data_IF_421172325700
#
_entry.id   IF_421172325700
#
_cell.length_a   1.000
_cell.length_b   1.000
_cell.length_c   1.000
_cell.angle_alpha   90.00
_cell.angle_beta   90.00
_cell.angle_gamma   90.00
#
_symmetry.space_group_name_H-M   'P 1'
#
loop_
_entity.id
_entity.type
_entity.pdbx_description
1 polymer ?
#
# COMPACT_ATOMS: atom_id res chain seq x y z
N UNK A 1 -32.34 0.04 -57.16
CA UNK A 1 -32.38 -1.31 -56.61
C UNK A 1 -30.67 -1.50 -56.72
N UNK A 2 -29.84 -0.71 -56.11
CA UNK A 2 -28.89 -0.89 -56.09
C UNK A 2 -28.11 -1.13 -55.22
N UNK A 3 -27.75 -3.10 -54.62
CA UNK A 3 -27.31 -3.34 -53.43
C UNK A 3 -25.79 -3.41 -53.76
N UNK A 4 -25.17 -2.63 -53.41
CA UNK A 4 -23.67 -2.33 -53.09
C UNK A 4 -22.98 -3.06 -51.98
N UNK A 5 -22.72 -4.43 -52.17
CA UNK A 5 -22.01 -5.20 -51.13
C UNK A 5 -20.52 -4.59 -50.99
N UNK A 6 -20.52 -3.82 -49.36
CA UNK A 6 -19.55 -3.45 -48.78
C UNK A 6 -18.16 -4.69 -48.81
N UNK A 7 -17.22 -4.43 -49.07
CA UNK A 7 -15.89 -5.54 -49.29
C UNK A 7 -15.42 -5.88 -47.85
N UNK A 8 -16.14 -7.01 -47.76
CA UNK A 8 -15.67 -7.41 -46.13
C UNK A 8 -14.10 -7.55 -45.80
N UNK A 9 -13.07 -7.07 -46.61
CA UNK A 9 -12.00 -6.55 -46.28
C UNK A 9 -12.14 -5.12 -45.54
N UNK A 10 -13.34 -4.35 -45.52
CA UNK A 10 -13.13 -3.30 -44.65
C UNK A 10 -13.48 -3.76 -43.17
N UNK A 11 -13.98 -4.90 -42.99
CA UNK A 11 -14.74 -5.51 -41.95
C UNK A 11 -13.36 -6.33 -41.14
N UNK A 12 -12.97 -6.63 -41.69
CA UNK A 12 -11.30 -7.68 -41.47
C UNK A 12 -10.21 -6.29 -40.56
N UNK A 13 -10.11 -5.38 -41.44
CA UNK A 13 -8.82 -4.37 -41.00
C UNK A 13 -9.81 -3.37 -39.54
N UNK A 14 -11.40 -3.27 -39.83
CA UNK A 14 -11.95 -2.76 -38.63
C UNK A 14 -11.69 -3.53 -37.07
N UNK A 15 -11.95 -4.78 -37.60
CA UNK A 15 -11.65 -6.03 -36.64
C UNK A 15 -10.07 -6.25 -35.97
N UNK A 16 -9.04 -5.93 -37.47
CA UNK A 16 -7.80 -6.10 -36.32
C UNK A 16 -6.86 -5.40 -36.14
N UNK A 17 -7.69 -4.09 -35.98
CA UNK A 17 -7.07 -2.37 -35.39
C UNK A 17 -7.61 -1.92 -33.64
N UNK A 18 -8.87 -2.94 -33.45
CA UNK A 18 -9.31 -2.72 -31.99
C UNK A 18 -8.94 -3.47 -31.05
N UNK A 19 -7.85 -4.41 -30.76
CA UNK A 19 -7.28 -5.23 -29.96
C UNK A 19 -5.70 -4.09 -29.01
N UNK A 20 -5.58 -3.06 -30.13
CA UNK A 20 -4.17 -2.16 -30.20
C UNK A 20 -4.54 -1.11 -28.86
N UNK A 21 -5.74 -0.89 -28.40
CA UNK A 21 -6.37 0.24 -27.28
C UNK A 21 -6.77 -0.68 -26.12
N UNK A 22 -5.81 -1.34 -25.83
CA UNK A 22 -5.62 -1.55 -24.51
C UNK A 22 -4.53 -1.23 -23.63
N UNK A 23 -4.28 0.54 -23.51
CA UNK A 23 -3.10 1.01 -22.99
C UNK A 23 -3.64 0.87 -21.43
N UNK A 24 -3.65 -0.16 -20.71
CA UNK A 24 -3.64 -0.10 -19.07
C UNK A 24 -3.14 1.22 -18.64
N UNK A 25 -3.26 1.97 -18.67
CA UNK A 25 -2.91 2.90 -17.18
C UNK A 25 -2.85 1.93 -16.40
N UNK A 26 -1.32 1.94 -16.14
CA UNK A 26 -0.80 1.74 -15.06
C UNK A 26 -0.89 3.11 -13.74
N UNK A 27 -1.61 3.50 -13.28
CA UNK A 27 -1.68 4.79 -12.69
C UNK A 27 -0.81 4.34 -11.02
N UNK A 28 0.09 4.82 -11.09
CA UNK A 28 1.17 4.48 -10.23
C UNK A 28 -0.02 5.02 -9.03
N UNK A 29 -0.15 3.53 -8.07
CA UNK A 29 -1.34 3.90 -6.98
C UNK A 29 -0.75 4.41 -5.54
N UNK A 30 0.57 5.06 -5.75
CA UNK A 30 0.75 6.02 -5.10
C UNK A 30 0.63 7.55 -5.26
N UNK A 31 0.06 8.05 -6.15
CA UNK A 31 0.02 9.31 -6.40
C UNK A 31 -1.73 9.59 -5.58
N UNK A 32 -1.40 9.21 -4.32
CA UNK A 32 -2.77 9.83 -3.14
C UNK A 32 -2.95 8.81 -2.00
N UNK A 33 -2.16 8.14 -2.17
CA UNK A 33 -2.12 7.45 -0.84
C UNK A 33 -0.88 7.48 0.09
N UNK A 34 -0.78 7.40 1.47
CA UNK A 34 0.51 7.38 2.44
C UNK A 34 0.15 5.50 2.94
N UNK A 35 1.23 5.24 2.39
CA UNK A 35 1.27 3.49 3.31
C UNK A 35 2.61 3.59 4.12
N UNK A 36 2.19 3.70 5.50
CA UNK A 36 2.75 3.70 6.92
C UNK A 36 3.02 2.62 7.05
N UNK A 37 4.15 1.82 7.68
CA UNK A 37 5.15 0.74 8.43
C UNK A 37 5.35 1.22 9.74
N UNK A 38 4.83 0.57 10.82
CA UNK A 38 4.69 1.08 12.31
C UNK A 38 5.78 0.25 12.60
N UNK A 39 6.86 1.08 13.01
CA UNK A 39 7.98 0.61 14.07
C UNK A 39 9.28 0.13 12.67
N UNK A 40 9.04 0.35 11.77
CA UNK A 40 9.76 0.26 10.71
C UNK A 40 11.24 1.34 10.84
N UNK A 41 12.78 0.87 10.53
CA UNK A 41 13.69 2.18 11.00
C UNK A 41 13.52 3.27 10.83
N UNK A 42 13.82 4.40 11.24
CA UNK A 42 13.74 5.74 11.23
C UNK A 42 14.43 5.60 9.48
N UNK A 43 13.55 6.66 8.67
CA UNK A 43 13.89 7.18 7.25
C UNK A 43 13.79 5.57 6.55
N UNK A 44 13.61 4.87 6.71
CA UNK A 44 13.53 3.60 5.57
C UNK A 44 12.28 3.77 4.75
N UNK A 45 11.93 3.11 3.83
CA UNK A 45 11.03 3.18 2.46
C UNK A 45 11.04 2.00 1.83
N UNK A 46 10.15 1.36 1.21
CA UNK A 46 10.22 -0.02 0.71
C UNK A 46 9.40 0.05 0.04
N UNK A 47 9.44 -0.32 -1.43
CA UNK A 47 7.95 -1.05 -2.30
C UNK A 47 7.46 -2.34 -1.78
N UNK A 48 6.84 -2.41 -1.37
CA UNK A 48 5.57 -4.15 -1.24
C UNK A 48 5.49 -4.59 -2.71
N UNK A 49 6.17 -5.87 -2.98
CA UNK A 49 6.04 -6.26 -4.41
C UNK A 49 4.81 -7.15 -4.21
N UNK A 50 4.20 -7.02 -3.33
CA UNK A 50 2.84 -8.11 -3.06
C UNK A 50 1.41 -7.68 -3.09
N UNK A 51 1.73 -5.79 -2.23
CA UNK A 51 0.48 -4.44 -2.48
C UNK A 51 1.05 -4.30 -4.15
N UNK A 52 2.31 -3.89 -4.12
CA UNK A 52 2.66 -2.28 -5.41
C UNK A 52 2.56 -1.40 -4.60
N UNK A 53 2.54 -1.23 -3.09
CA UNK A 53 2.32 -0.13 -2.22
C UNK A 53 3.82 0.34 -1.68
N UNK A 54 4.27 1.50 -2.02
CA UNK A 54 5.16 1.98 -1.08
C UNK A 54 5.25 2.58 0.29
N UNK A 55 6.06 1.54 0.95
CA UNK A 55 5.71 2.07 2.55
C UNK A 55 7.07 2.92 3.33
N UNK A 56 6.42 3.86 3.79
CA UNK A 56 7.38 4.78 4.48
C UNK A 56 7.34 4.01 6.05
N UNK A 57 8.40 4.74 6.87
CA UNK A 57 8.88 4.80 7.97
C UNK A 57 7.38 5.47 9.21
N UNK A 58 6.58 5.07 10.05
CA UNK A 58 5.96 5.34 11.27
C UNK A 58 6.34 7.07 11.77
N UNK A 59 7.99 6.74 12.04
CA UNK A 59 8.67 7.50 12.54
C UNK A 59 8.66 9.10 12.45
N UNK A 60 8.19 9.22 11.12
CA UNK A 60 8.06 10.87 10.17
C UNK A 60 6.56 11.07 11.02
N UNK A 61 5.42 10.58 11.87
CA UNK A 61 4.23 11.08 11.63
C UNK A 61 4.14 10.93 13.36
N UNK A 62 4.85 10.42 14.05
CA UNK A 62 4.47 9.88 15.56
C UNK A 62 5.94 10.33 16.57
N UNK A 63 5.54 10.66 18.06
CA UNK A 63 6.55 10.84 18.71
C UNK A 63 6.93 10.55 19.98
N UNK A 64 5.89 9.41 20.43
CA UNK A 64 6.10 8.10 21.21
C UNK A 64 5.79 6.92 20.63
N UNK A 65 6.12 6.01 21.93
CA UNK A 65 6.16 4.63 21.40
C UNK A 65 7.83 4.11 21.27
N UNK A 66 7.75 2.85 21.23
CA UNK A 66 9.05 2.22 21.20
C UNK A 66 8.72 1.14 19.81
N UNK A 67 9.83 1.23 19.02
CA UNK A 67 9.92 0.26 18.09
C UNK A 67 10.91 -1.22 18.34
N UNK A 68 10.11 -2.09 17.71
CA UNK A 68 10.55 -3.59 18.50
C UNK A 68 10.00 -4.57 17.07
N UNK A 69 11.19 -5.53 16.41
CA UNK A 69 11.26 -6.29 15.99
C UNK A 69 10.38 -7.80 16.34
N UNK A 70 9.69 -8.39 15.73
CA UNK A 70 8.46 -9.73 16.30
C UNK A 70 9.81 -10.69 16.45
N UNK A 71 9.50 -11.54 17.33
CA UNK A 71 9.77 -13.08 17.90
C UNK A 71 9.78 -13.60 16.13
N UNK A 72 11.03 -14.44 16.00
CA UNK A 72 11.52 -15.24 14.89
C UNK A 72 10.65 -15.95 14.46
N UNK A 73 9.72 -16.64 15.72
CA UNK A 73 8.74 -18.02 16.20
C UNK A 73 7.87 -17.59 15.03
N UNK A 74 7.26 -15.98 14.60
CA UNK A 74 6.33 -15.51 14.04
C UNK A 74 6.87 -15.16 12.37
N UNK A 75 8.10 -15.05 12.29
CA UNK A 75 8.70 -14.33 11.08
C UNK A 75 8.44 -15.27 9.98
N UNK A 76 8.08 -16.69 9.72
CA UNK A 76 7.80 -17.89 9.10
C UNK A 76 6.47 -18.04 8.60
N UNK A 77 5.52 -17.48 9.63
CA UNK A 77 4.02 -17.13 9.12
C UNK A 77 4.01 -16.30 8.15
N UNK A 78 3.31 -16.29 7.18
CA UNK A 78 2.77 -15.42 6.08
C UNK A 78 2.44 -14.20 6.57
N UNK A 79 3.27 -13.36 7.14
CA UNK A 79 3.16 -12.24 7.68
C UNK A 79 3.83 -11.24 6.26
N UNK A 80 2.42 -9.66 6.23
CA UNK A 80 3.17 -9.01 5.34
C UNK A 80 4.20 -8.05 5.69
N UNK A 81 5.26 -7.67 5.00
CA UNK A 81 6.53 -7.24 5.47
C UNK A 81 6.04 -6.06 6.71
N UNK A 82 5.46 -5.47 7.11
CA UNK A 82 4.55 -4.30 7.65
C UNK A 82 4.37 -5.31 9.36
N UNK A 83 4.34 -6.04 8.98
CA UNK A 83 4.39 -6.83 10.43
C UNK A 83 5.34 -7.46 10.94
N UNK A 84 6.93 -7.27 10.79
CA UNK A 84 7.89 -7.63 10.87
C UNK A 84 8.56 -7.09 11.82
N UNK A 85 7.98 -5.60 11.99
CA UNK A 85 8.56 -4.59 12.77
C UNK A 85 7.25 -4.07 13.40
N UNK A 86 7.29 -3.80 14.74
CA UNK A 86 5.87 -2.79 15.46
C UNK A 86 6.31 -1.82 16.01
N UNK A 87 5.45 -0.89 16.19
CA UNK A 87 5.31 -0.05 17.95
C UNK A 87 4.64 0.17 18.62
N UNK A 88 5.36 0.05 19.84
CA UNK A 88 4.79 -0.54 20.98
C UNK A 88 4.35 0.58 22.05
N UNK A 89 3.52 1.29 22.91
CA UNK A 89 3.11 2.15 23.42
C UNK A 89 2.76 1.65 25.36
N UNK A 90 4.30 1.20 25.78
CA UNK A 90 4.46 0.56 26.99
C UNK A 90 3.85 1.81 28.17
N UNK A 91 3.92 2.94 27.92
CA UNK A 91 3.90 3.92 28.78
C UNK A 91 2.46 4.81 27.87
N UNK A 92 2.04 5.93 29.22
CA UNK A 92 1.35 6.68 28.78
C UNK A 92 -0.32 6.03 28.24
N UNK A 93 -1.45 6.51 28.06
CA UNK A 93 -2.80 6.65 27.70
C UNK A 93 -3.60 7.16 26.31
N UNK A 94 -2.46 7.72 26.14
CA UNK A 94 -2.78 7.99 24.79
C UNK A 94 -1.14 8.27 23.73
N UNK A 95 -2.13 8.17 21.98
CA UNK A 95 -0.58 8.33 21.55
C UNK A 95 -1.36 9.03 20.11
N UNK A 96 -0.42 9.58 19.39
CA UNK A 96 -1.27 10.52 18.30
C UNK A 96 -0.24 10.38 17.30
N UNK A 97 -0.65 9.98 16.12
CA UNK A 97 -0.23 9.99 14.70
C UNK A 97 -0.80 11.71 14.21
N UNK A 98 0.43 12.62 13.48
CA UNK A 98 -0.23 13.59 12.90
C UNK A 98 0.46 13.23 11.36
N UNK A 99 -0.71 13.31 10.24
CA UNK A 99 -0.40 13.30 9.28
C UNK A 99 -0.72 14.85 8.26
N UNK A 100 -0.05 15.07 7.52
CA UNK A 100 -0.34 15.70 6.85
C UNK A 100 -1.93 16.33 6.04
N UNK A 101 -2.74 17.83 5.97
CA UNK A 101 -4.04 18.09 6.01
C UNK A 101 -4.14 17.35 4.65
N UNK A 102 -5.14 16.31 4.22
CA UNK A 102 -5.89 16.12 2.99
C UNK A 102 -6.43 17.93 2.41
N UNK A 103 -6.05 18.37 1.27
CA UNK A 103 -6.57 19.44 0.49
C UNK A 103 -8.18 19.54 0.71
N UNK A 104 -8.50 20.84 1.01
CA UNK A 104 -10.09 21.47 1.53
C UNK A 104 -10.72 20.53 0.51
N UNK A 105 -11.59 19.47 0.97
CA UNK A 105 -12.45 19.18 -0.36
C UNK A 105 -12.37 17.80 -0.67
N UNK A 106 -11.20 16.59 0.06
CA UNK A 106 -10.90 15.49 -0.48
C UNK A 106 -11.39 14.61 0.29
N UNK A 107 -11.85 13.75 0.44
CA UNK A 107 -12.72 12.63 1.17
C UNK A 107 -11.57 11.59 1.20
N UNK A 108 -10.81 11.42 2.78
CA UNK A 108 -9.66 10.57 3.14
C UNK A 108 -10.74 9.40 3.45
N UNK A 109 -9.89 8.20 3.06
CA UNK A 109 -9.93 6.87 3.52
C UNK A 109 -8.93 6.62 4.48
N UNK A 110 -9.03 6.12 5.49
CA UNK A 110 -8.19 5.29 6.82
C UNK A 110 -8.37 4.07 6.91
N UNK A 111 -7.15 3.20 6.67
CA UNK A 111 -7.23 1.80 6.89
C UNK A 111 -6.38 1.45 7.75
N UNK A 112 -6.31 0.66 8.83
CA UNK A 112 -5.33 0.22 9.82
C UNK A 112 -5.04 -0.66 9.69
N UNK A 113 -4.20 -1.81 9.85
CA UNK A 113 -4.11 -3.12 10.16
C UNK A 113 -3.08 -3.61 11.72
N UNK A 114 -4.63 -3.97 12.36
CA UNK A 114 -3.70 -3.44 13.86
C UNK A 114 -3.76 -5.64 14.05
N UNK A 115 -2.96 -5.35 14.14
CA UNK A 115 -2.51 -7.32 14.82
C UNK A 115 -2.27 -7.21 16.10
N UNK A 116 -2.68 -7.71 17.14
CA UNK A 116 -2.81 -7.80 18.08
C UNK A 116 -1.99 -8.85 18.60
N UNK A 117 -0.99 -8.62 18.77
CA UNK A 117 0.44 -10.11 19.33
C UNK A 117 0.72 -9.85 20.84
N UNK A 118 0.26 -11.61 21.37
CA UNK A 118 1.69 -11.13 23.05
C UNK A 118 2.60 -10.72 22.66
N UNK A 119 2.74 -9.68 22.90
CA UNK A 119 4.36 -9.05 23.03
C UNK A 119 5.34 -10.08 23.54
N UNK A 120 6.20 -10.94 22.88
CA UNK A 120 7.26 -11.93 23.21
C UNK A 120 8.31 -11.23 22.14
N UNK A 121 9.20 -10.04 22.63
CA UNK A 121 10.02 -9.70 21.71
C UNK A 121 11.37 -10.84 22.09
N UNK A 122 11.99 -10.55 21.08
CA UNK A 122 13.23 -11.09 21.08
C UNK A 122 14.72 -10.84 22.18
N UNK A 123 14.73 -10.77 23.58
CA UNK A 123 15.45 -10.11 24.17
C UNK A 123 15.32 -10.17 25.62
N UNK A 124 14.35 -11.01 26.39
CA UNK A 124 14.35 -12.02 27.17
C UNK A 124 14.54 -13.30 27.62
#
# INVERSE_FOLDING_TARGET
MWSSSLPSYLFTLVTGLLPLLVHSQTASLDEGFISIDCGLSSGSSYLDEKTGLNYTSDDGYIYTGENHDISAEYNGQELFKTGLNLRSFPTGGRNCYTLSPATTGQEVSCKSNIHAWELRWQGE
#
